data_IF_735410426465
#
_entry.id   IF_735410426465
#
_cell.length_a   1.000
_cell.length_b   1.000
_cell.length_c   1.000
_cell.angle_alpha   90.00
_cell.angle_beta   90.00
_cell.angle_gamma   90.00
#
_symmetry.space_group_name_H-M   'P 1'
#
loop_
_entity.id
_entity.type
_entity.pdbx_description
1 polymer ?
#
# COMPACT_ATOMS: atom_id res chain seq x y z
N UNK A 1 0.07 -4.78 13.53
CA UNK A 1 0.61 -3.45 12.85
C UNK A 1 1.84 -3.73 12.38
N UNK A 2 2.48 -3.46 11.70
CA UNK A 2 3.82 -3.11 11.12
C UNK A 2 4.31 -1.76 11.82
N UNK A 3 5.87 -2.23 11.66
CA UNK A 3 6.69 -1.12 12.77
C UNK A 3 8.04 -0.90 12.20
N UNK A 4 8.43 -1.84 11.11
CA UNK A 4 9.57 -1.30 10.41
C UNK A 4 10.08 -2.40 8.85
N UNK A 5 10.28 -1.53 8.26
CA UNK A 5 10.40 -2.01 6.85
C UNK A 5 11.97 -1.93 6.51
N UNK A 6 12.84 -3.65 5.97
CA UNK A 6 14.03 -3.02 5.80
C UNK A 6 13.74 -3.51 4.23
N UNK A 7 14.85 -3.24 3.18
CA UNK A 7 14.64 -3.05 1.86
C UNK A 7 16.19 -3.41 1.60
N UNK A 8 16.41 -4.75 0.87
CA UNK A 8 17.57 -4.83 -0.60
C UNK A 8 17.27 -5.15 -1.71
N UNK A 9 18.40 -4.46 -2.61
CA UNK A 9 18.34 -5.00 -4.04
C UNK A 9 16.63 -4.80 -4.57
N UNK A 10 16.19 -3.98 -4.32
CA UNK A 10 14.87 -3.42 -4.75
C UNK A 10 14.84 -2.40 -5.29
N UNK A 11 14.37 -2.22 -6.79
CA UNK A 11 13.84 -1.71 -7.46
C UNK A 11 15.05 0.19 -7.35
N UNK A 12 15.05 1.13 -6.53
CA UNK A 12 16.01 1.93 -6.18
C UNK A 12 16.67 1.89 -5.11
N UNK A 13 16.64 0.77 -4.82
CA UNK A 13 17.33 0.53 -3.03
C UNK A 13 18.14 -0.22 -3.38
N UNK A 14 19.45 0.14 -2.87
CA UNK A 14 20.77 -0.86 -2.58
C UNK A 14 20.38 -1.61 -1.13
N UNK A 15 20.19 -0.57 -0.23
CA UNK A 15 19.63 -1.13 1.23
C UNK A 15 18.96 -0.01 2.07
N UNK A 16 17.84 -0.22 2.71
CA UNK A 16 17.58 1.25 3.41
C UNK A 16 16.30 0.31 4.49
N UNK A 17 16.57 1.13 5.76
CA UNK A 17 15.72 0.84 6.65
C UNK A 17 14.53 2.05 7.00
N UNK A 18 13.02 1.71 7.03
CA UNK A 18 12.14 2.44 7.17
C UNK A 18 11.15 2.21 8.51
N UNK A 19 11.45 3.43 9.34
CA UNK A 19 10.38 3.52 10.48
C UNK A 19 8.99 3.38 9.97
N UNK A 20 8.26 2.46 10.70
CA UNK A 20 6.14 2.12 10.43
C UNK A 20 5.80 2.35 11.91
N UNK A 21 4.90 2.95 12.02
CA UNK A 21 3.62 3.52 12.53
C UNK A 21 2.42 3.24 12.60
N UNK A 22 1.60 3.48 13.59
CA UNK A 22 -0.04 3.31 12.93
C UNK A 22 -0.12 3.95 11.81
N UNK A 23 -0.23 5.38 11.72
CA UNK A 23 -0.10 5.71 10.56
C UNK A 23 1.57 6.72 10.22
N UNK A 24 1.77 6.50 9.14
CA UNK A 24 3.02 6.93 8.39
C UNK A 24 3.08 7.83 7.28
N UNK A 25 3.17 8.67 6.62
CA UNK A 25 3.61 9.46 5.34
C UNK A 25 5.38 9.78 5.14
N UNK A 26 5.26 9.00 3.67
CA UNK A 26 6.68 9.04 2.98
C UNK A 26 6.12 10.40 2.11
N UNK A 27 7.65 11.71 2.41
CA UNK A 27 7.48 12.64 1.37
C UNK A 27 8.93 12.94 0.77
N UNK A 28 8.91 13.22 -0.06
CA UNK A 28 10.09 14.10 -1.19
C UNK A 28 9.49 13.98 -2.68
N UNK A 29 10.36 14.39 -3.48
CA UNK A 29 10.49 14.53 -4.63
C UNK A 29 9.59 13.27 -5.54
N UNK A 30 9.24 13.63 -7.13
CA UNK A 30 8.86 11.94 -7.83
C UNK A 30 10.37 11.28 -8.10
N UNK A 31 10.18 10.16 -8.19
CA UNK A 31 11.49 9.08 -8.20
C UNK A 31 12.70 8.91 -7.44
N UNK A 32 11.73 9.58 -6.07
CA UNK A 32 12.57 9.69 -5.08
C UNK A 32 12.50 8.01 -4.07
N UNK A 33 11.79 7.03 -4.31
CA UNK A 33 11.60 5.96 -4.19
C UNK A 33 10.60 5.70 -3.14
N UNK A 34 9.67 6.45 -2.62
CA UNK A 34 8.05 6.32 -2.05
C UNK A 34 7.63 5.27 -2.82
N UNK A 35 7.06 5.32 -3.36
CA UNK A 35 6.36 3.84 -4.27
C UNK A 35 7.30 2.80 -4.09
N UNK A 36 8.61 2.64 -4.60
CA UNK A 36 8.70 1.60 -4.10
C UNK A 36 8.88 1.12 -2.85
N UNK A 37 9.36 1.52 -1.90
CA UNK A 37 9.23 1.28 -0.45
C UNK A 37 7.34 0.80 -0.43
N UNK A 38 6.66 1.29 -1.07
CA UNK A 38 5.23 0.78 -0.48
C UNK A 38 4.95 -0.78 -1.48
N UNK A 39 5.31 -0.71 -2.74
CA UNK A 39 5.60 -1.55 -3.56
C UNK A 39 6.89 -2.96 -3.02
N UNK A 40 7.23 -2.40 -2.02
CA UNK A 40 8.49 -3.60 -1.02
C UNK A 40 7.42 -4.58 -0.05
N UNK A 41 6.22 -3.34 0.59
CA UNK A 41 5.72 -4.00 1.36
C UNK A 41 4.66 -5.05 0.58
N UNK A 42 3.81 -4.35 -0.81
CA UNK A 42 3.03 -5.27 -1.40
C UNK A 42 3.88 -6.72 -1.54
N UNK A 43 5.02 -6.97 -2.53
CA UNK A 43 6.03 -7.85 -2.57
C UNK A 43 5.94 -9.35 -1.55
N UNK A 44 6.50 -8.45 -0.59
CA UNK A 44 6.78 -9.16 0.89
C UNK A 44 5.09 -9.74 1.62
N UNK A 45 4.13 -9.28 1.25
CA UNK A 45 2.38 -9.35 1.67
C UNK A 45 2.32 -10.82 0.42
N UNK A 46 2.68 -10.58 -0.54
CA UNK A 46 2.12 -12.19 -1.90
C UNK A 46 3.47 -13.02 -1.33
N UNK A 47 4.18 -12.49 -1.18
CA UNK A 47 5.57 -13.55 -0.79
C UNK A 47 5.05 -14.73 0.57
N UNK A 48 4.82 -13.96 1.20
CA UNK A 48 3.88 -14.75 2.40
C UNK A 48 3.08 -15.24 2.05
N UNK A 49 2.11 -14.98 1.67
CA UNK A 49 0.79 -15.39 1.54
C UNK A 49 1.01 -16.65 0.63
N UNK A 50 2.20 -16.89 -0.31
CA UNK A 50 2.56 -17.62 -1.10
C UNK A 50 3.09 -19.31 -0.79
N UNK A 51 4.01 -18.61 0.76
CA UNK A 51 4.52 -19.45 1.12
C UNK A 51 3.61 -19.77 2.07
N UNK A 52 2.81 -19.31 3.08
CA UNK A 52 2.25 -20.39 3.81
C UNK A 52 0.79 -21.10 3.04
N UNK A 53 0.50 -20.32 1.95
CA UNK A 53 -0.21 -21.38 1.00
C UNK A 53 0.69 -22.66 0.63
N UNK A 54 1.75 -22.38 0.44
CA UNK A 54 2.57 -23.88 -0.40
C UNK A 54 3.19 -24.79 0.48
N UNK A 55 4.01 -24.28 1.97
CA UNK A 55 4.64 -24.78 2.55
C UNK A 55 3.98 -24.49 4.59
N UNK A 56 3.18 -23.96 4.90
CA UNK A 56 2.61 -23.60 5.92
C UNK A 56 3.43 -22.98 6.84
N UNK A 57 3.74 -22.80 8.48
CA UNK A 57 4.53 -22.48 9.29
C UNK A 57 5.27 -23.34 9.96
N UNK A 58 5.53 -24.49 9.28
CA UNK A 58 6.40 -25.63 9.84
C UNK A 58 8.05 -25.59 9.25
N UNK A 59 8.51 -26.88 9.24
CA UNK A 59 9.76 -26.60 8.91
C UNK A 59 10.53 -26.41 7.37
N UNK A 60 11.33 -25.35 7.12
CA UNK A 60 12.01 -25.34 5.59
C UNK A 60 12.57 -26.03 5.37
N UNK A 61 11.92 -26.89 4.33
CA UNK A 61 13.10 -27.58 3.20
C UNK A 61 14.37 -27.66 3.26
N UNK A 62 15.17 -28.67 3.10
CA UNK A 62 16.98 -28.18 3.21
C UNK A 62 16.88 -28.08 1.50
N UNK A 63 16.11 -28.75 0.79
CA UNK A 63 16.36 -28.84 -0.85
C UNK A 63 15.27 -28.29 -1.66
N UNK A 64 15.17 -27.38 -2.39
CA UNK A 64 14.52 -26.31 -2.97
C UNK A 64 13.42 -25.70 -2.25
N UNK A 65 13.90 -25.22 -1.45
CA UNK A 65 13.32 -24.30 -0.11
C UNK A 65 11.95 -23.45 -1.15
N UNK A 66 12.54 -22.45 -2.13
CA UNK A 66 11.44 -21.77 -2.82
C UNK A 66 10.42 -22.19 -2.87
N UNK A 67 9.37 -21.18 -3.15
CA UNK A 67 8.14 -21.26 -3.88
C UNK A 67 7.90 -20.35 -5.22
N UNK A 68 7.76 -20.53 -6.16
CA UNK A 68 7.48 -19.94 -7.39
C UNK A 68 6.76 -18.79 -7.29
N UNK A 69 6.64 -17.32 -7.59
CA UNK A 69 5.62 -16.80 -7.76
C UNK A 69 5.90 -16.06 -9.04
N UNK A 70 4.63 -16.11 -9.83
CA UNK A 70 4.66 -15.68 -11.35
C UNK A 70 4.41 -14.08 -11.20
N UNK A 71 5.13 -13.65 -12.33
CA UNK A 71 5.23 -11.82 -12.02
C UNK A 71 3.41 -10.96 -11.83
N UNK A 72 2.48 -11.96 -12.78
CA UNK A 72 1.23 -11.66 -13.21
C UNK A 72 0.31 -12.01 -12.31
N UNK A 73 0.91 -12.30 -11.17
CA UNK A 73 0.24 -13.10 -9.61
C UNK A 73 0.82 -11.11 -8.82
N UNK A 74 1.61 -10.64 -9.24
CA UNK A 74 2.02 -9.04 -8.67
C UNK A 74 1.03 -8.14 -8.76
N UNK A 75 -0.28 -8.45 -8.74
CA UNK A 75 -1.54 -6.87 -8.73
C UNK A 75 -0.90 -5.71 -8.84
N UNK A 76 -0.74 -5.39 -7.57
CA UNK A 76 -0.07 -4.47 -6.39
C UNK A 76 1.50 -3.69 -7.11
N UNK A 77 2.07 -4.58 -7.71
CA UNK A 77 3.24 -4.53 -8.37
C UNK A 77 3.56 -4.66 -9.89
N UNK A 78 2.86 -4.63 -10.98
CA UNK A 78 3.11 -5.01 -12.04
C UNK A 78 4.23 -4.57 -12.50
N UNK A 79 4.66 -5.55 -13.65
CA UNK A 79 6.24 -5.48 -14.11
C UNK A 79 5.93 -6.27 -15.37
N UNK A 80 6.56 -5.77 -16.38
CA UNK A 80 6.47 -6.40 -17.61
C UNK A 80 7.73 -7.39 -17.88
N UNK A 81 8.41 -7.29 -16.78
CA UNK A 81 9.18 -8.43 -16.31
C UNK A 81 9.95 -8.59 -15.23
N UNK A 82 10.54 -10.04 -14.56
CA UNK A 82 10.39 -9.74 -13.08
C UNK A 82 11.82 -8.98 -12.67
N UNK A 83 12.76 -8.99 -14.17
CA UNK A 83 13.98 -8.19 -13.18
C UNK A 83 13.80 -7.16 -13.05
N UNK A 84 13.22 -5.85 -13.61
CA UNK A 84 12.63 -4.86 -13.35
C UNK A 84 12.27 -4.77 -11.57
N UNK A 85 12.45 -5.62 -10.68
CA UNK A 85 12.40 -5.87 -9.52
C UNK A 85 13.29 -5.38 -8.97
N UNK A 86 14.27 -6.21 -9.48
CA UNK A 86 15.98 -5.98 -8.95
C UNK A 86 16.36 -4.62 -9.27
N UNK A 87 17.19 -3.94 -8.34
CA UNK A 87 18.04 -2.74 -8.37
C UNK A 87 19.14 -3.09 -9.77
N UNK A 88 18.94 -1.54 -10.62
CA UNK A 88 19.50 -1.60 -11.71
C UNK A 88 19.25 -3.07 -13.12
N UNK A 89 18.36 -3.97 -12.62
CA UNK A 89 18.06 -5.07 -13.62
C UNK A 89 19.45 -5.90 -13.16
N UNK A 90 19.84 -6.22 -11.83
CA UNK A 90 20.95 -6.73 -12.07
C UNK A 90 20.70 -7.98 -10.98
N UNK A 91 20.74 -8.94 -11.87
CA UNK A 91 20.05 -10.19 -11.53
C UNK A 91 21.15 -10.96 -11.34
N UNK A 92 22.36 -11.07 -11.35
CA UNK A 92 23.27 -12.25 -11.23
C UNK A 92 24.50 -10.96 -10.81
N UNK A 93 25.51 -11.73 -10.24
CA UNK A 93 26.89 -11.06 -9.99
C UNK A 93 27.91 -12.04 -10.21
N UNK A 94 28.86 -11.86 -10.34
CA UNK A 94 30.38 -12.60 -10.82
C UNK A 94 31.09 -12.07 -9.30
N UNK A 95 31.60 -13.58 -8.84
CA UNK A 95 32.64 -13.16 -7.68
C UNK A 95 33.57 -13.98 -8.13
N UNK A 96 34.64 -13.91 -7.72
CA UNK A 96 36.52 -14.57 -7.76
C UNK A 96 36.23 -15.16 -6.61
N UNK A 97 36.27 -16.46 -6.82
CA UNK A 97 36.52 -17.37 -5.61
C UNK A 97 37.84 -18.15 -6.48
N UNK A 98 39.66 -18.40 -5.65
CA UNK A 98 40.24 -19.26 -6.08
C UNK A 98 40.71 -18.96 -7.85
N UNK A 99 40.70 -17.89 -8.16
CA UNK A 99 40.88 -17.51 -9.65
C UNK A 99 40.15 -17.73 -10.41
N UNK A 100 39.16 -18.63 -10.12
CA UNK A 100 37.43 -18.66 -11.20
C UNK A 100 36.36 -17.66 -10.36
N UNK A 101 35.58 -17.15 -11.68
CA UNK A 101 34.60 -16.40 -11.48
C UNK A 101 33.66 -17.78 -11.57
N UNK A 102 32.67 -17.52 -10.18
CA UNK A 102 31.41 -18.12 -9.95
C UNK A 102 30.47 -16.95 -10.18
N UNK A 103 29.29 -17.28 -10.74
CA UNK A 103 28.04 -16.53 -11.05
C UNK A 103 27.18 -16.86 -9.59
N UNK A 104 26.79 -15.72 -9.22
CA UNK A 104 25.98 -16.07 -8.11
C UNK A 104 24.16 -14.62 -8.19
N UNK A 105 23.70 -15.40 -8.01
CA UNK A 105 22.36 -14.68 -8.18
C UNK A 105 21.96 -13.72 -7.25
N UNK A 106 22.03 -12.78 -7.51
CA UNK A 106 21.31 -11.35 -6.77
C UNK A 106 19.85 -11.47 -6.27
N UNK A 107 20.06 -11.67 -5.01
CA UNK A 107 18.71 -11.71 -4.09
C UNK A 107 17.93 -10.15 -3.61
N UNK A 108 16.93 -10.19 -3.80
CA UNK A 108 16.22 -9.01 -3.09
C UNK A 108 16.08 -9.76 -1.72
N UNK A 109 16.26 -8.92 -0.81
CA UNK A 109 15.71 -9.33 0.70
C UNK A 109 14.72 -8.02 1.12
N UNK A 110 13.43 -8.58 1.74
CA UNK A 110 12.67 -7.87 2.01
C UNK A 110 12.12 -7.87 3.98
N UNK A 111 12.74 -7.48 4.73
CA UNK A 111 11.91 -7.62 6.06
C UNK A 111 11.19 -7.13 6.68
N UNK A 112 10.22 -7.53 7.32
CA UNK A 112 9.23 -6.90 8.25
C UNK A 112 9.15 -6.81 9.44
N UNK A 113 9.13 -5.82 10.01
CA UNK A 113 8.55 -6.43 11.61
C UNK A 113 7.51 -5.66 12.61
N UNK A 114 7.26 -6.76 12.61
CA UNK A 114 5.18 -5.73 13.53
C UNK A 114 4.89 -6.37 14.64
N UNK A 115 3.99 -5.49 15.31
CA UNK A 115 3.29 -6.33 16.11
C UNK A 115 2.29 -7.20 15.91
N UNK A 116 1.61 -8.44 16.62
CA UNK A 116 0.45 -8.81 17.05
C UNK A 116 0.43 -9.60 18.38
N UNK A 117 -0.96 -8.69 18.79
CA UNK A 117 -1.54 -9.23 19.99
C UNK A 117 -0.43 -9.32 21.29
N UNK A 118 0.55 -7.68 21.06
CA UNK A 118 1.13 -7.27 22.01
C UNK A 118 2.54 -8.25 21.36
N UNK A 119 2.93 -9.64 20.70
CA UNK A 119 3.92 -9.84 20.40
C UNK A 119 4.82 -9.38 19.30
N UNK A 120 5.89 -8.91 19.60
CA UNK A 120 6.60 -8.28 18.71
C UNK A 120 7.01 -9.61 17.66
N UNK A 121 6.75 -9.76 16.44
CA UNK A 121 7.20 -10.53 15.08
C UNK A 121 8.08 -9.71 14.21
N UNK A 122 9.20 -10.89 13.32
CA UNK A 122 9.18 -10.41 12.26
C UNK A 122 9.51 -11.63 11.11
N UNK A 123 9.80 -11.17 10.12
CA UNK A 123 9.67 -11.44 8.73
C UNK A 123 10.39 -11.19 7.99
N UNK A 124 11.78 -11.97 7.66
CA UNK A 124 12.57 -11.55 6.02
C UNK A 124 12.16 -12.76 5.22
N UNK A 125 11.75 -12.13 3.95
CA UNK A 125 11.64 -13.30 2.29
C UNK A 125 13.14 -12.65 1.66
N UNK A 126 13.78 -13.29 1.15
CA UNK A 126 14.36 -13.24 0.26
C UNK A 126 13.96 -14.03 -1.73
N UNK A 127 14.05 -13.02 -2.66
CA UNK A 127 13.72 -13.36 -3.89
C UNK A 127 14.66 -13.82 -4.55
N UNK A 128 14.34 -14.57 -5.26
CA UNK A 128 15.44 -15.23 -6.21
C UNK A 128 15.35 -15.54 -8.07
N UNK A 129 16.11 -14.33 -8.41
CA UNK A 129 15.28 -14.52 -9.91
C UNK A 129 15.60 -15.64 -11.21
N UNK A 130 14.31 -16.16 -11.28
CA UNK A 130 14.58 -17.53 -12.02
C UNK A 130 14.13 -17.20 -13.63
N UNK A 131 13.41 -15.88 -14.06
CA UNK A 131 13.37 -15.75 -15.68
C UNK A 131 12.37 -14.31 -15.42
N UNK A 132 11.94 -14.06 -16.55
CA UNK A 132 11.48 -12.92 -16.64
C UNK A 132 9.87 -12.88 -16.16
N UNK A 133 9.54 -14.20 -16.51
CA UNK A 133 8.48 -14.23 -16.02
C UNK A 133 8.02 -14.61 -14.15
N UNK A 134 9.28 -15.01 -13.50
CA UNK A 134 9.09 -15.85 -12.57
C UNK A 134 10.29 -15.77 -11.74
N UNK A 135 10.12 -15.98 -10.18
CA UNK A 135 11.19 -15.81 -9.28
C UNK A 135 10.73 -16.40 -7.94
N UNK A 136 11.74 -17.30 -7.57
CA UNK A 136 11.44 -17.75 -6.26
C UNK A 136 11.56 -17.17 -4.88
N UNK A 137 10.52 -17.51 -4.06
CA UNK A 137 10.31 -16.78 -2.73
C UNK A 137 10.56 -17.88 -1.68
N UNK A 138 11.65 -17.55 -0.66
CA UNK A 138 11.61 -18.12 0.20
C UNK A 138 12.44 -17.67 1.74
N UNK A 139 11.74 -17.88 2.61
CA UNK A 139 12.56 -16.96 4.27
C UNK A 139 14.07 -17.15 4.49
N UNK A 140 14.75 -15.70 4.64
CA UNK A 140 15.91 -15.06 4.73
C UNK A 140 16.66 -16.81 6.26
N UNK A 141 17.88 -16.45 5.39
CA UNK A 141 18.75 -17.26 6.06
C UNK A 141 19.59 -16.70 7.72
N UNK A 142 19.67 -17.12 9.05
CA UNK A 142 19.84 -16.79 9.82
C UNK A 142 21.05 -17.69 10.05
N UNK A 143 21.92 -16.89 10.46
CA UNK A 143 22.90 -17.33 11.04
C UNK A 143 23.78 -18.71 10.20
N UNK A 144 24.42 -20.12 10.63
CA UNK A 144 24.68 -21.57 10.06
C UNK A 144 23.96 -21.81 9.09
N UNK A 145 23.30 -21.56 8.66
CA UNK A 145 22.10 -22.35 7.57
C UNK A 145 20.65 -22.48 8.05
N UNK A 146 20.03 -22.23 9.48
CA UNK A 146 18.97 -21.94 9.42
C UNK A 146 18.01 -20.73 8.88
N UNK A 147 16.77 -20.76 8.36
CA UNK A 147 15.84 -20.08 8.27
C UNK A 147 14.90 -19.23 8.76
N UNK A 148 14.49 -18.19 8.90
CA UNK A 148 13.85 -17.33 9.35
C UNK A 148 12.15 -18.37 9.45
N UNK A 149 11.73 -18.18 11.02
CA UNK A 149 10.29 -18.63 10.66
C UNK A 149 9.51 -17.83 10.06
N UNK A 150 8.41 -18.29 9.00
CA UNK A 150 6.97 -17.44 8.41
C UNK A 150 5.99 -17.19 9.68
N UNK A 151 5.36 -16.67 10.07
CA UNK A 151 4.50 -16.67 11.39
C UNK A 151 3.15 -17.17 10.38
N UNK A 152 2.68 -17.88 11.37
CA UNK A 152 0.73 -18.35 10.38
C UNK A 152 0.12 -17.21 10.24
N UNK A 153 -0.11 -16.45 11.86
CA UNK A 153 -0.64 -15.53 11.69
C UNK A 153 -0.51 -14.21 10.84
N UNK A 154 0.86 -13.99 10.11
CA UNK A 154 0.41 -13.15 8.81
C UNK A 154 0.02 -13.33 7.80
N UNK A 155 -1.11 -14.45 7.59
CA UNK A 155 -2.04 -14.70 6.66
C UNK A 155 -3.12 -13.67 6.95
N UNK A 156 -3.24 -13.52 8.43
CA UNK A 156 -4.57 -12.40 8.99
C UNK A 156 -4.19 -11.14 8.85
N UNK A 157 -3.23 -10.49 8.26
CA UNK A 157 -2.90 -9.49 7.84
C UNK A 157 -3.75 -8.91 6.33
N UNK A 158 -4.48 -8.11 6.14
CA UNK A 158 -5.06 -7.42 4.93
C UNK A 158 -4.04 -6.30 4.50
N UNK A 159 -3.44 -6.43 3.83
CA UNK A 159 -2.62 -5.85 3.12
C UNK A 159 -3.33 -4.93 1.84
N UNK A 160 -3.52 -3.80 1.36
CA UNK A 160 -4.39 -3.68 0.16
C UNK A 160 -3.02 -1.86 0.04
N UNK A 161 -2.90 -2.11 -1.48
CA UNK A 161 -2.25 -1.23 -2.33
C UNK A 161 -3.10 -0.36 -3.29
N UNK A 162 -3.44 0.82 -2.70
CA UNK A 162 -4.68 2.11 -3.35
C UNK A 162 -3.44 2.90 -4.03
N UNK A 163 -3.80 3.13 -5.33
CA UNK A 163 -3.18 3.79 -6.08
C UNK A 163 -4.34 5.18 -6.55
N UNK A 164 -3.51 6.23 -7.13
CA UNK A 164 -4.23 7.36 -7.02
C UNK A 164 -6.04 6.71 -8.00
N UNK A 165 -7.16 7.44 -7.75
CA UNK A 165 -8.00 6.83 -8.45
C UNK A 165 -8.23 7.48 -9.55
N UNK A 166 -8.42 6.74 -10.73
CA UNK A 166 -8.89 7.07 -12.01
C UNK A 166 -10.53 7.31 -12.56
N UNK A 167 -10.85 8.02 -11.98
CA UNK A 167 -12.61 8.63 -12.05
C UNK A 167 -13.60 7.08 -11.68
N UNK A 168 -14.54 7.26 -12.18
CA UNK A 168 -15.31 6.53 -12.31
C UNK A 168 -16.45 5.71 -13.30
N UNK A 169 -16.61 4.19 -13.45
CA UNK A 169 -17.12 4.06 -14.72
C UNK A 169 -18.83 4.36 -14.33
N UNK A 170 -19.31 4.61 -15.18
CA UNK A 170 -20.86 4.61 -15.23
C UNK A 170 -21.59 3.68 -14.73
N UNK A 171 -20.71 2.81 -14.36
CA UNK A 171 -21.67 0.80 -14.49
C UNK A 171 -20.88 0.14 -13.94
N UNK A 172 -21.07 -0.21 -12.51
CA UNK A 172 -20.16 -1.50 -11.83
C UNK A 172 -20.82 -2.82 -11.77
N UNK A 173 -20.32 -3.87 -12.38
CA UNK A 173 -21.26 -5.07 -11.76
C UNK A 173 -20.83 -5.35 -10.71
N UNK A 174 -21.74 -5.90 -9.85
CA UNK A 174 -21.77 -6.88 -8.52
C UNK A 174 -20.02 -7.70 -9.01
N UNK A 175 -19.04 -7.78 -7.93
CA UNK A 175 -18.13 -8.55 -7.81
C UNK A 175 -17.95 -9.51 -6.39
N UNK A 176 -17.04 -10.75 -6.76
CA UNK A 176 -17.01 -11.17 -5.65
C UNK A 176 -15.67 -10.49 -5.07
N UNK A 177 -15.12 -11.05 -3.53
CA UNK A 177 -14.18 -10.33 -3.11
C UNK A 177 -12.82 -10.33 -3.74
N UNK A 178 -12.53 -11.39 -3.94
CA UNK A 178 -10.79 -11.75 -5.07
C UNK A 178 -11.22 -11.22 -5.85
N UNK A 179 -12.29 -10.86 -6.90
CA UNK A 179 -12.27 -9.79 -7.90
C UNK A 179 -11.95 -8.61 -7.81
N UNK A 180 -12.49 -8.24 -6.73
CA UNK A 180 -12.50 -6.36 -5.89
C UNK A 180 -10.84 -6.35 -5.67
N UNK A 181 -10.29 -7.19 -5.14
CA UNK A 181 -8.87 -7.10 -4.26
C UNK A 181 -7.96 -7.25 -5.85
N UNK A 182 -8.49 -8.20 -6.76
CA UNK A 182 -7.50 -7.73 -8.34
C UNK A 182 -7.44 -6.53 -9.16
N UNK A 183 -9.22 -6.16 -8.65
CA UNK A 183 -9.36 -4.64 -9.09
C UNK A 183 -8.26 -3.23 -8.77
N UNK A 184 -8.54 -3.46 -7.46
CA UNK A 184 -7.71 -2.73 -6.63
C UNK A 184 -6.30 -2.54 -6.76
N UNK A 185 -5.78 -3.66 -6.97
CA UNK A 185 -3.97 -3.92 -7.19
C UNK A 185 -4.08 -3.52 -8.31
N UNK A 186 -4.81 -3.83 -9.47
CA UNK A 186 -4.71 -3.48 -10.55
C UNK A 186 -4.92 -1.77 -11.21
N UNK A 187 -5.01 -1.30 -10.07
CA UNK A 187 -5.74 0.25 -9.87
C UNK A 187 -6.68 0.71 -10.79
N UNK A 188 -7.44 -0.71 -10.99
CA UNK A 188 -8.93 -0.16 -11.21
C UNK A 188 -10.26 0.16 -10.46
N UNK A 189 -9.76 1.41 -9.42
CA UNK A 189 -10.33 2.15 -8.33
C UNK A 189 -12.04 2.31 -8.92
N UNK A 190 -11.76 2.59 -10.07
CA UNK A 190 -13.34 3.04 -10.74
C UNK A 190 -14.18 2.17 -10.97
N UNK A 191 -13.63 0.70 -10.97
CA UNK A 191 -14.89 -0.41 -11.24
C UNK A 191 -14.93 -1.02 -9.52
N UNK A 192 -14.62 -0.39 -8.19
CA UNK A 192 -15.21 -1.54 -7.52
C UNK A 192 -15.93 -0.25 -5.98
N UNK A 193 -15.64 0.93 -6.52
CA UNK A 193 -16.40 1.78 -5.28
C UNK A 193 -17.58 1.20 -4.74
N UNK A 194 -18.44 1.26 -5.92
CA UNK A 194 -20.40 0.77 -5.68
C UNK A 194 -20.09 -0.89 -4.50
N UNK A 195 -19.04 -1.42 -5.56
CA UNK A 195 -18.80 -2.92 -4.57
C UNK A 195 -18.53 -2.35 -2.85
N UNK A 196 -17.22 -1.73 -3.01
CA UNK A 196 -17.09 -1.66 -1.51
C UNK A 196 -18.05 -1.11 -0.40
N UNK A 197 -18.98 0.13 -1.07
CA UNK A 197 -20.01 0.65 -0.30
C UNK A 197 -20.98 -0.57 -0.14
N UNK A 198 -21.38 -1.62 -0.89
CA UNK A 198 -22.25 -2.62 -1.16
C UNK A 198 -21.49 -3.76 -0.14
N UNK A 199 -20.47 -3.41 0.05
CA UNK A 199 -19.56 -4.90 1.06
C UNK A 199 -19.64 -4.50 2.76
N UNK A 200 -19.80 -2.86 2.93
CA UNK A 200 -20.49 -2.10 3.81
C UNK A 200 -21.05 -2.69 4.62
N UNK A 201 -22.56 -2.37 3.45
CA UNK A 201 -23.53 -2.74 4.18
C UNK A 201 -24.40 -4.10 4.25
N UNK A 202 -23.55 -5.09 3.87
CA UNK A 202 -23.31 -6.40 4.26
C UNK A 202 -22.85 -7.21 4.66
N UNK A 203 -22.26 -6.22 5.54
CA UNK A 203 -21.26 -6.93 6.66
C UNK A 203 -22.36 -6.81 8.21
N UNK A 204 -21.99 -7.66 9.14
CA UNK A 204 -22.68 -7.61 10.35
C UNK A 204 -21.99 -5.96 10.79
N UNK A 205 -23.49 -4.96 11.25
CA UNK A 205 -23.32 -4.28 11.58
C UNK A 205 -23.35 -3.13 10.75
N UNK A 206 -23.00 -3.70 9.19
CA UNK A 206 -22.96 -2.94 8.04
C UNK A 206 -23.88 -1.16 8.01
N UNK A 207 -24.85 -1.01 8.36
CA UNK A 207 -26.13 -0.15 8.33
C UNK A 207 -24.90 0.81 9.41
N UNK A 208 -24.51 0.59 10.48
CA UNK A 208 -24.25 1.01 11.28
C UNK A 208 -22.41 2.36 10.52
N UNK A 209 -21.93 1.11 10.38
CA UNK A 209 -20.62 1.46 9.56
C UNK A 209 -21.12 2.09 8.38
N UNK A 210 -22.14 1.96 7.69
CA UNK A 210 -22.45 2.96 6.56
C UNK A 210 -23.06 4.10 7.21
N UNK A 211 -23.78 4.17 7.88
CA UNK A 211 -24.04 6.08 8.69
C UNK A 211 -23.03 6.63 8.86
N UNK A 212 -22.11 6.14 9.85
CA UNK A 212 -20.93 6.60 9.94
C UNK A 212 -20.64 7.62 8.58
N UNK A 213 -20.19 6.60 7.44
CA UNK A 213 -19.42 6.85 6.26
C UNK A 213 -20.48 7.95 5.79
N UNK A 214 -21.64 7.72 5.47
CA UNK A 214 -23.11 9.08 5.23
C UNK A 214 -22.63 10.06 6.04
N UNK A 215 -22.53 10.18 7.27
CA UNK A 215 -22.20 11.62 8.33
C UNK A 215 -21.09 12.22 8.05
N UNK A 216 -19.91 11.47 7.86
CA UNK A 216 -18.37 12.12 7.12
C UNK A 216 -18.39 12.48 5.71
N UNK A 217 -18.83 11.81 4.68
CA UNK A 217 -19.04 12.68 3.63
C UNK A 217 -19.48 14.05 3.48
N UNK A 218 -21.23 14.04 4.38
CA UNK A 218 -21.56 14.60 4.58
C UNK A 218 -21.20 16.15 4.93
N UNK A 219 -20.51 15.65 6.10
CA UNK A 219 -19.57 16.86 6.62
C UNK A 219 -18.82 17.03 5.68
N UNK A 220 -18.04 16.92 5.02
CA UNK A 220 -16.96 16.79 4.14
C UNK A 220 -16.98 17.62 2.68
N UNK A 221 -18.40 17.26 2.46
CA UNK A 221 -18.89 17.81 0.89
C UNK A 221 -19.88 18.23 1.21
N UNK A 222 -21.14 17.88 1.87
CA UNK A 222 -22.12 18.38 2.30
C UNK A 222 -23.01 17.27 1.17
N UNK A 223 -22.62 16.69 0.30
CA UNK A 223 -23.40 14.95 -0.28
C UNK A 223 -24.17 14.14 0.70
N UNK A 224 -24.99 13.81 0.49
CA UNK A 224 -25.49 12.49 1.51
C UNK A 224 -26.11 11.68 0.47
N UNK A 225 -25.05 10.45 1.11
CA UNK A 225 -25.28 9.22 0.59
C UNK A 225 -26.41 8.71 0.89
N UNK A 226 -27.09 7.91 -0.43
CA UNK A 226 -28.10 6.93 -0.21
C UNK A 226 -27.72 5.64 -0.45
N UNK A 227 -28.81 4.08 0.24
CA UNK A 227 -27.50 3.15 -0.04
C UNK A 227 -27.16 2.83 -1.27
N UNK A 228 -26.32 1.64 -1.23
CA UNK A 228 -25.95 1.40 -2.69
C UNK A 228 -27.04 -0.20 -2.92
N UNK A 229 -27.00 0.21 -3.87
CA UNK A 229 -29.03 -1.03 -4.89
C UNK A 229 -28.05 -2.00 -5.51
N UNK A 230 -29.04 -2.93 -5.60
CA UNK A 230 -28.19 -4.35 -6.62
C UNK A 230 -29.32 -4.42 -7.67
N UNK A 231 -28.75 -4.44 -8.69
CA UNK A 231 -30.26 -4.21 -9.93
C UNK A 231 -29.71 -5.57 -10.43
N UNK A 232 -30.53 -6.89 -10.04
CA UNK A 232 -30.56 -8.03 -10.02
C UNK A 232 -30.70 -8.77 -11.51
N UNK A 233 -31.47 -7.66 -12.36
CA UNK A 233 -32.13 -7.86 -13.87
C UNK A 233 -30.68 -7.26 -14.48
N UNK A 234 -29.48 -6.72 -14.32
CA UNK A 234 -28.43 -6.46 -14.58
C UNK A 234 -27.60 -7.02 -14.24
N UNK A 235 -27.42 -7.28 -13.10
CA UNK A 235 -25.75 -7.54 -12.40
C UNK A 235 -24.91 -6.11 -11.78
N UNK A 236 -25.97 -5.11 -11.59
CA UNK A 236 -25.13 -3.83 -11.71
C UNK A 236 -25.55 -3.35 -10.35
N UNK A 237 -24.71 -2.83 -9.51
CA UNK A 237 -24.60 -1.69 -8.48
C UNK A 237 -24.76 -0.18 -8.77
N UNK A 238 -25.39 0.36 -8.12
CA UNK A 238 -25.79 1.72 -8.55
C UNK A 238 -25.42 2.68 -6.79
N UNK A 239 -25.17 3.93 -6.58
CA UNK A 239 -24.85 4.07 -5.65
C UNK A 239 -24.95 5.42 -6.20
N UNK A 240 -26.43 6.39 -5.67
CA UNK A 240 -26.63 7.94 -6.04
C UNK A 240 -26.17 9.05 -4.83
N UNK A 241 -26.37 9.93 -4.45
CA UNK A 241 -26.00 11.28 -3.59
C UNK A 241 -27.23 12.32 -3.97
N UNK A 242 -27.69 12.55 -2.69
CA UNK A 242 -28.25 14.27 -2.65
C UNK A 242 -27.64 15.72 -2.65
N UNK A 243 -27.67 16.36 -3.58
CA UNK A 243 -26.56 17.27 -3.55
C UNK A 243 -27.55 18.45 -1.99
N UNK A 244 -26.44 19.33 -1.69
CA UNK A 244 -27.39 20.53 -0.50
C UNK A 244 -29.03 21.14 -1.07
N UNK A 245 -29.28 21.36 -2.60
CA UNK A 245 -29.94 21.60 -3.00
C UNK A 245 -31.76 20.15 -3.55
N UNK A 246 -31.33 19.64 -2.84
CA UNK A 246 -31.84 18.06 -2.66
C UNK A 246 -31.91 17.54 -4.29
N UNK A 247 -31.40 17.58 -4.91
CA UNK A 247 -30.92 16.92 -6.08
C UNK A 247 -30.16 15.51 -5.97
N UNK A 248 -30.77 14.69 -6.28
CA UNK A 248 -29.99 12.92 -6.83
C UNK A 248 -29.45 12.95 -7.82
N UNK A 249 -28.04 12.52 -7.59
CA UNK A 249 -27.03 12.51 -8.95
C UNK A 249 -26.60 11.04 -8.50
N UNK A 250 -25.96 10.21 -9.40
CA UNK A 250 -25.38 9.32 -9.46
C UNK A 250 -24.11 9.29 -9.06
N UNK A 251 -23.21 8.98 -8.04
CA UNK A 251 -22.06 9.33 -7.63
C UNK A 251 -21.05 9.36 -8.57
N UNK A 252 -21.25 8.71 -9.90
CA UNK A 252 -19.90 9.00 -10.94
C UNK A 252 -19.89 10.81 -11.34
N UNK A 253 -21.16 11.59 -10.80
CA UNK A 253 -21.25 12.54 -10.96
C UNK A 253 -20.59 14.03 -10.04
N UNK A 254 -20.10 13.07 -8.66
CA UNK A 254 -19.50 13.76 -8.01
C UNK A 254 -18.22 14.02 -7.97
N UNK A 255 -17.51 15.14 -7.62
CA UNK A 255 -15.62 15.27 -7.58
C UNK A 255 -15.12 14.34 -6.98
N UNK A 256 -13.46 14.16 -7.91
CA UNK A 256 -12.78 12.92 -7.61
C UNK A 256 -12.60 12.61 -6.15
N UNK A 257 -12.23 14.00 -4.93
CA UNK A 257 -12.07 13.78 -4.19
C UNK A 257 -12.92 13.25 -3.07
N UNK A 258 -14.17 13.27 -3.47
CA UNK A 258 -15.61 12.38 -2.76
C UNK A 258 -15.54 11.30 -3.08
N UNK A 259 -14.89 10.92 -4.02
CA UNK A 259 -14.88 9.38 -4.81
C UNK A 259 -14.01 8.62 -4.46
N UNK A 260 -12.40 9.34 -4.09
CA UNK A 260 -11.15 8.70 -3.34
C UNK A 260 -11.32 8.68 -1.72
N UNK A 261 -11.82 9.75 -1.10
CA UNK A 261 -12.72 9.49 0.27
C UNK A 261 -13.06 8.61 0.72
N UNK A 262 -14.76 8.29 -0.24
CA UNK A 262 -15.55 7.39 -0.09
C UNK A 262 -14.69 6.43 -0.51
N UNK A 263 -13.62 5.76 -1.24
CA UNK A 263 -13.42 4.63 -1.61
C UNK A 263 -12.53 3.95 -0.02
N UNK A 264 -11.67 4.88 0.39
CA UNK A 264 -10.76 4.87 1.40
C UNK A 264 -11.86 4.72 2.70
N UNK A 265 -12.59 5.29 3.13
CA UNK A 265 -13.34 5.26 4.47
C UNK A 265 -14.11 3.95 3.81
N UNK A 266 -14.97 3.57 2.88
CA UNK A 266 -15.75 2.05 2.57
C UNK A 266 -14.70 1.07 3.12
N UNK A 267 -13.64 1.39 2.19
CA UNK A 267 -12.44 0.19 2.07
C UNK A 267 -11.99 -0.33 3.69
N UNK A 268 -11.57 0.72 4.58
CA UNK A 268 -11.39 0.46 5.92
C UNK A 268 -12.89 0.00 6.82
N UNK A 269 -13.97 0.42 6.35
CA UNK A 269 -15.18 -0.09 7.19
C UNK A 269 -15.56 -0.82 6.53
N UNK A 270 -15.20 -1.80 5.78
CA UNK A 270 -15.34 -3.35 4.87
C UNK A 270 -14.33 -4.18 5.51
N UNK A 271 -13.32 -3.69 5.81
CA UNK A 271 -11.76 -4.46 6.29
C UNK A 271 -11.35 -3.78 7.84
N UNK A 272 -12.07 -3.92 8.47
CA UNK A 272 -10.95 -3.56 10.26
C UNK A 272 -9.41 -4.36 9.89
N UNK A 273 -8.91 -3.66 10.47
CA UNK A 273 -7.53 -3.90 10.95
C UNK A 273 -7.13 -4.10 9.69
N UNK A 274 -6.67 -3.31 8.65
CA UNK A 274 -6.67 -3.53 7.19
C UNK A 274 -5.25 -2.62 7.24
N UNK A 275 -4.13 -2.53 6.96
CA UNK A 275 -2.96 -2.12 6.55
C UNK A 275 -3.10 -1.74 4.99
N UNK A 276 -3.24 0.06 4.80
CA UNK A 276 -3.63 0.61 3.86
C UNK A 276 -2.28 1.20 3.37
N UNK A 277 -1.61 0.78 2.12
CA UNK A 277 -0.71 1.70 1.46
C UNK A 277 -1.21 2.20 0.62
N UNK A 278 -1.24 3.45 0.51
CA UNK A 278 -1.92 4.83 0.08
C UNK A 278 -0.79 5.26 -1.05
N UNK A 279 -0.27 5.62 -2.81
CA UNK A 279 0.41 6.51 -3.54
C UNK A 279 -0.64 7.38 -3.67
N UNK A 280 0.09 8.67 -3.83
CA UNK A 280 -0.33 10.03 -3.84
C UNK A 280 -2.04 10.17 -3.11
N UNK A 281 -2.97 9.98 -2.29
CA UNK A 281 -3.79 9.63 -1.68
C UNK A 281 -4.59 11.08 -2.16
N UNK A 282 -3.77 12.24 -2.22
CA UNK A 282 -3.72 13.87 -2.65
C UNK A 282 -3.93 14.46 -4.03
N UNK A 283 -3.52 13.24 -4.77
CA UNK A 283 -3.49 14.36 -6.23
C UNK A 283 -4.51 14.33 -6.88
N UNK A 284 -5.79 14.43 -6.46
CA UNK A 284 -6.72 14.81 -7.39
C UNK A 284 -7.68 15.91 -6.20
N UNK A 285 -7.12 16.43 -4.85
CA UNK A 285 -7.46 16.82 -3.28
C UNK A 285 -7.40 18.56 -3.88
N UNK A 286 -8.62 18.92 -3.63
CA UNK A 286 -8.28 20.89 -3.26
C UNK A 286 -7.54 20.76 -2.41
N UNK A 287 -6.31 21.87 -2.37
CA UNK A 287 -5.17 22.17 -1.18
C UNK A 287 -6.09 22.23 0.31
N UNK A 288 -6.99 23.27 -0.02
CA UNK A 288 -8.16 23.63 0.89
C UNK A 288 -8.75 22.45 1.91
N UNK A 289 -9.17 21.40 1.58
CA UNK A 289 -10.04 19.97 1.72
C UNK A 289 -8.36 18.78 2.57
N UNK A 290 -7.82 18.97 1.58
CA UNK A 290 -6.74 17.64 1.96
C UNK A 290 -6.34 17.83 3.68
N UNK A 291 -6.35 18.62 4.46
CA UNK A 291 -6.22 18.66 5.69
C UNK A 291 -7.17 18.29 6.46
N UNK A 292 -8.52 18.46 6.23
CA UNK A 292 -9.82 17.75 6.72
C UNK A 292 -9.66 15.79 6.63
N UNK A 293 -9.59 16.16 4.80
CA UNK A 293 -9.57 14.63 4.25
C UNK A 293 -8.98 14.14 5.46
N UNK A 294 -7.46 14.53 5.47
CA UNK A 294 -6.22 13.60 6.54
C UNK A 294 -6.58 13.06 7.49
N UNK A 295 -7.08 14.18 8.30
CA UNK A 295 -8.05 14.35 9.86
C UNK A 295 -9.27 13.12 9.92
N UNK A 296 -10.09 13.18 9.00
CA UNK A 296 -11.00 12.25 8.96
C UNK A 296 -10.58 11.13 8.53
N UNK A 297 -9.45 10.73 7.74
CA UNK A 297 -9.42 9.45 7.36
C UNK A 297 -8.14 8.64 8.75
N UNK A 298 -7.42 9.97 9.49
CA UNK A 298 -6.50 9.06 10.07
C UNK A 298 -7.52 9.39 11.67
N UNK A 299 -8.72 9.54 11.59
CA UNK A 299 -9.59 9.40 12.97
C UNK A 299 -10.39 7.97 12.31
N UNK A 300 -10.94 7.95 10.84
CA UNK A 300 -11.83 6.54 10.58
C UNK A 300 -10.61 5.57 10.95
N UNK A 301 -9.55 5.98 10.21
CA UNK A 301 -8.12 4.26 10.50
C UNK A 301 -7.90 3.99 11.83
N UNK A 302 -7.85 5.02 12.82
CA UNK A 302 -8.58 4.61 14.79
C UNK A 302 -9.41 3.92 14.83
N UNK A 303 -10.56 4.04 14.30
CA UNK A 303 -11.80 3.54 15.10
C UNK A 303 -11.64 2.44 14.03
N UNK A 304 -11.33 1.61 13.06
CA UNK A 304 -11.40 0.58 12.21
C UNK A 304 -10.01 -0.58 12.66
N UNK A 305 -9.16 0.58 13.32
CA UNK A 305 -8.19 0.05 13.80
C UNK A 305 -6.93 -0.64 12.91
N UNK A 306 -7.28 0.54 11.60
CA UNK A 306 -6.40 0.30 10.72
C UNK A 306 -4.88 0.76 10.79
N UNK A 307 -3.77 0.65 9.95
CA UNK A 307 -3.05 1.15 9.90
C UNK A 307 -2.62 1.99 8.48
N UNK A 308 -2.53 3.18 8.60
CA UNK A 308 -1.94 3.96 6.80
C UNK A 308 -0.50 3.90 7.13
N UNK A 309 -0.03 3.72 5.73
CA UNK A 309 1.18 3.93 5.03
C UNK A 309 1.08 4.84 3.75
N UNK A 310 1.38 5.98 3.51
CA UNK A 310 1.21 6.99 2.26
C UNK A 310 2.17 7.58 1.71
N UNK A 311 2.58 7.46 0.41
CA UNK A 311 2.95 8.19 0.09
C UNK A 311 2.55 9.48 -0.85
N UNK A 312 2.97 10.47 -0.76
CA UNK A 312 2.41 11.89 -0.59
C UNK A 312 3.50 13.05 -1.02
N UNK A 313 3.00 13.73 -1.94
CA UNK A 313 3.97 15.09 -1.94
C UNK A 313 3.16 16.38 -1.49
N UNK A 314 1.86 16.40 -0.50
CA UNK A 314 1.54 17.37 -0.20
C UNK A 314 1.99 17.99 1.16
N UNK A 315 2.31 19.18 0.91
CA UNK A 315 2.74 20.03 1.83
C UNK A 315 1.83 20.28 3.21
N UNK A 316 0.68 19.97 2.43
CA UNK A 316 -0.26 20.29 3.26
C UNK A 316 -0.78 19.08 4.23
N UNK A 317 -0.65 17.32 3.59
CA UNK A 317 -0.54 16.42 4.56
C UNK A 317 0.57 16.35 5.26
N UNK A 318 1.56 16.60 4.70
CA UNK A 318 3.20 16.70 5.22
C UNK A 318 3.23 17.68 6.86
N UNK A 319 2.40 19.02 6.45
CA UNK A 319 2.04 19.73 8.04
C UNK A 319 1.37 19.09 8.81
N UNK A 320 0.44 18.76 8.59
CA UNK A 320 -0.83 17.93 9.60
C UNK A 320 -0.09 17.02 10.37
N UNK A 321 0.82 15.47 8.89
CA UNK A 321 1.38 14.75 9.91
C UNK A 321 2.23 15.09 10.52
N UNK A 322 3.28 15.64 10.53
CA UNK A 322 4.25 16.15 11.13
C UNK A 322 3.90 16.40 13.01
N UNK A 323 3.17 16.92 13.01
CA UNK A 323 2.64 17.50 14.54
C UNK A 323 2.12 15.78 15.30
N UNK A 324 1.74 14.64 14.49
CA UNK A 324 1.11 13.53 14.94
C UNK A 324 1.26 12.26 14.55
N UNK A 325 1.83 12.14 13.62
CA UNK A 325 2.64 10.80 12.97
C UNK A 325 3.75 10.85 12.29
N UNK A 326 3.99 9.71 12.18
CA UNK A 326 5.45 9.36 11.39
C UNK A 326 5.70 9.51 10.37
N UNK A 327 6.43 10.73 10.16
CA UNK A 327 6.68 11.16 8.95
C UNK A 327 8.47 10.88 8.17
N UNK A 328 8.59 10.04 7.32
CA UNK A 328 9.54 9.53 6.70
C UNK A 328 9.75 10.32 4.94
N UNK A 329 11.17 10.95 5.05
CA UNK A 329 11.71 11.78 3.94
C UNK A 329 12.56 10.90 3.38
N UNK A 330 11.92 10.92 2.06
CA UNK A 330 12.80 10.46 1.08
C UNK A 330 13.51 11.84 0.32
N UNK A 331 15.18 11.99 0.70
CA UNK A 331 15.86 12.45 0.32
C UNK A 331 17.13 11.92 0.44
N UNK A 332 17.65 11.50 -0.69
CA UNK A 332 18.97 10.97 0.08
C UNK A 332 18.53 9.67 0.58
N UNK A 333 19.10 8.78 1.27
CA UNK A 333 18.52 7.80 2.38
C UNK A 333 17.39 8.18 3.03
N UNK A 334 16.43 7.33 3.12
CA UNK A 334 15.25 7.18 3.77
C UNK A 334 15.30 7.27 5.33
N UNK A 335 14.81 8.80 6.07
CA UNK A 335 15.19 8.97 7.64
C UNK A 335 13.74 10.10 7.58
N UNK A 336 13.55 9.03 9.45
CA UNK A 336 12.56 10.41 9.99
C UNK A 336 12.70 11.42 10.37
N UNK A 337 11.55 12.44 10.32
CA UNK A 337 11.98 14.02 10.59
C UNK A 337 11.20 14.05 11.78
N UNK A 338 11.96 14.48 12.47
CA UNK A 338 11.75 15.24 13.53
C UNK A 338 10.59 16.43 13.65
N UNK A 339 10.91 16.99 14.98
CA UNK A 339 10.06 18.30 14.93
C UNK A 339 10.07 19.37 14.13
N UNK A 340 11.14 19.48 13.14
CA UNK A 340 12.01 20.73 12.35
C UNK A 340 11.46 20.48 10.92
N UNK A 341 10.04 19.55 10.63
CA UNK A 341 9.55 19.50 9.23
C UNK A 341 9.41 21.38 8.39
N UNK A 342 9.39 22.01 9.15
CA UNK A 342 9.07 23.85 8.30
C UNK A 342 10.53 23.58 7.72
N UNK A 343 11.77 23.48 8.17
CA UNK A 343 12.93 23.88 7.35
C UNK A 343 13.02 22.70 6.43
N UNK A 344 12.82 21.58 6.20
CA UNK A 344 13.03 20.69 5.32
C UNK A 344 11.76 21.07 4.51
N UNK A 345 10.45 21.79 4.44
CA UNK A 345 9.51 21.99 3.58
C UNK A 345 9.75 23.13 2.63
N UNK A 346 10.95 24.27 3.63
CA UNK A 346 11.35 25.67 2.36
C UNK A 346 11.99 24.92 1.51
N UNK A 347 13.23 23.87 1.78
CA UNK A 347 14.42 23.32 1.42
C UNK A 347 13.27 22.45 -0.28
N UNK A 348 12.28 21.58 0.10
CA UNK A 348 11.38 20.59 -0.74
C UNK A 348 11.20 21.49 -2.13
N UNK A 349 10.41 23.10 -1.43
CA UNK A 349 10.08 24.01 -2.31
C UNK A 349 11.06 24.63 -3.10
N UNK A 350 12.34 24.84 -2.84
CA UNK A 350 13.21 25.92 -3.49
C UNK A 350 14.15 25.08 -3.81
N UNK A 351 14.19 24.12 -4.27
CA UNK A 351 15.36 23.05 -4.81
C UNK A 351 14.44 22.61 -5.98
N UNK A 352 15.47 22.90 -7.22
CA UNK A 352 14.75 22.24 -8.45
C UNK A 352 15.53 21.05 -8.83
N UNK A 353 15.23 19.52 -9.26
CA UNK A 353 15.48 18.46 -9.45
C UNK A 353 17.28 18.30 -9.75
N UNK A 354 17.99 19.37 -10.52
CA UNK A 354 19.60 20.07 -10.54
C UNK A 354 20.07 20.05 -9.11
N UNK A 355 19.37 20.44 -8.19
CA UNK A 355 19.78 20.88 -6.53
C UNK A 355 19.78 19.81 -5.73
N UNK A 356 19.00 18.91 -6.38
CA UNK A 356 19.04 17.56 -5.33
C UNK A 356 19.82 16.21 -5.47
N UNK A 357 20.57 16.66 -6.70
CA UNK A 357 22.08 15.78 -6.91
C UNK A 357 23.28 15.93 -6.14
N UNK A 358 23.35 17.33 -6.16
CA UNK A 358 24.47 18.60 -5.33
C UNK A 358 24.14 17.62 -3.76
N UNK A 359 23.11 17.55 -3.28
CA UNK A 359 23.16 17.66 -1.76
C UNK A 359 23.79 16.02 -1.25
N UNK A 360 23.74 15.28 -2.62
CA UNK A 360 24.43 13.40 -2.12
C UNK A 360 25.94 13.68 -2.35
N UNK A 361 26.55 14.22 -3.47
CA UNK A 361 28.33 14.61 -2.75
C UNK A 361 28.62 15.54 -1.31
#
# INVERSE_FOLDING_TARGET
MLTRLTIRNFKMFDSVAIELGERVVFVGPNNSGKSSALQALALWDVGVKRWLEKRGDGAVPEKRPGVTINRRDLIAVPVPAANLLWRDLHVRQGERVEGKTLTRNVLIEIHVEGVHHGQVWQCGLEFDYANEESFYCRPVRVGAGSRMPVPAHLTDIRLAYLPPMSGLTAREARLEMGAIDVHLGEGRTAEVLRNLCWQVLAQDSGEERWRAIVERVRALFGAELNEPRYIKERGELLLDYRTREGITLDISASGRGQQQTLLLLAHMAANPGAVLLLDEPDAHLEILRQRQIYQELSEHARETNSQIVAASHSEVILNEAAGRDTVIAFIGNPHRLNNRASQLLKALRDIGFEDYYLAEE
#
